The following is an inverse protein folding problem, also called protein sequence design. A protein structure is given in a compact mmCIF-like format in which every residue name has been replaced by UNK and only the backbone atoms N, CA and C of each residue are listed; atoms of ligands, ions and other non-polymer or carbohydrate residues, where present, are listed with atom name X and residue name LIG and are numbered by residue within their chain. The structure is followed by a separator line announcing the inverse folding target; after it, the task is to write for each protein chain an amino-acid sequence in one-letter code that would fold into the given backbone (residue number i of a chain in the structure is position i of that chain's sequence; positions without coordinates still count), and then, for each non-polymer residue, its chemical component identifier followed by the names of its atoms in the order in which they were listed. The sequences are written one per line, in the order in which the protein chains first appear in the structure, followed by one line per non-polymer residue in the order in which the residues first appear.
data_IF_522736842471
#
_entry.id   IF_522736842471
#
_cell.length_a   1.000
_cell.length_b   1.000
_cell.length_c   1.000
_cell.angle_alpha   90.00
_cell.angle_beta   90.00
_cell.angle_gamma   90.00
#
_symmetry.space_group_name_H-M   'P 1'
#
loop_
_entity.id
_entity.type
_entity.pdbx_description
1 polymer ?
#
# COMPACT_ATOMS: atom_id res chain seq x y z
N UNK A 1 -5.14 7.59 9.28
CA UNK A 1 -5.83 8.75 8.49
C UNK A 1 -5.27 8.88 7.27
N UNK A 2 -4.55 7.47 7.06
CA UNK A 2 -4.74 8.24 5.23
C UNK A 2 -6.04 7.45 4.63
N UNK A 3 -6.16 8.30 3.27
CA UNK A 3 -7.49 7.87 2.64
C UNK A 3 -6.69 8.34 0.83
N UNK A 4 -7.00 7.72 0.30
CA UNK A 4 -6.38 7.50 -1.58
C UNK A 4 -6.94 6.06 -1.83
N UNK A 5 -6.73 5.69 -3.02
CA UNK A 5 -6.14 4.13 -3.81
C UNK A 5 -4.99 3.35 -2.88
N UNK A 6 -4.12 4.24 -3.05
CA UNK A 6 -2.68 4.42 -3.00
C UNK A 6 -2.03 3.46 -4.45
N UNK A 7 -1.46 3.94 -4.79
CA UNK A 7 -0.37 3.32 -5.63
C UNK A 7 0.54 3.72 -5.92
N UNK A 8 1.28 2.39 -5.68
CA UNK A 8 2.85 2.32 -5.80
C UNK A 8 3.33 1.15 -6.50
N UNK A 9 4.95 1.65 -6.57
CA UNK A 9 5.61 0.78 -7.59
C UNK A 9 6.23 -0.38 -6.88
N UNK A 10 5.62 -1.81 -6.68
CA UNK A 10 6.21 -2.54 -6.25
C UNK A 10 7.41 -3.35 -7.19
N UNK A 11 8.48 -3.81 -6.78
CA UNK A 11 9.50 -4.82 -7.43
C UNK A 11 9.51 -6.29 -6.90
N UNK A 12 8.95 -7.01 -7.73
CA UNK A 12 8.78 -7.99 -7.46
C UNK A 12 10.13 -8.88 -8.03
N UNK A 13 10.73 -9.74 -7.23
CA UNK A 13 11.80 -10.32 -7.69
C UNK A 13 11.41 -12.04 -7.38
N UNK A 14 11.94 -12.62 -8.53
CA UNK A 14 12.59 -13.68 -8.48
C UNK A 14 13.68 -14.85 -9.24
N UNK A 15 14.89 -15.29 -8.80
CA UNK A 15 15.84 -15.48 -9.35
C UNK A 15 16.25 -16.82 -10.17
N UNK A 16 14.57 -17.39 -10.15
CA UNK A 16 13.78 -18.17 -12.21
C UNK A 16 13.38 -17.42 -12.92
N UNK A 17 12.75 -16.20 -12.78
CA UNK A 17 11.79 -15.21 -13.55
C UNK A 17 10.89 -15.64 -13.22
N UNK A 18 9.93 -14.45 -13.67
CA UNK A 18 8.46 -13.92 -13.33
C UNK A 18 7.85 -13.78 -14.27
N UNK A 19 6.76 -13.96 -14.23
CA UNK A 19 5.35 -13.85 -15.56
C UNK A 19 4.25 -13.11 -14.36
N UNK A 20 3.81 -12.19 -14.79
CA UNK A 20 2.93 -11.65 -14.17
C UNK A 20 1.51 -10.67 -15.13
N UNK A 21 0.37 -11.18 -14.44
CA UNK A 21 -0.82 -10.80 -15.60
C UNK A 21 -1.71 -9.78 -14.67
N UNK A 22 -2.35 -8.96 -16.03
CA UNK A 22 -2.89 -8.09 -14.82
C UNK A 22 -3.88 -8.39 -13.80
N UNK A 23 -4.16 -7.88 -12.35
CA UNK A 23 -5.13 -8.44 -11.64
C UNK A 23 -3.85 -9.88 -10.83
N UNK A 24 -2.91 -9.86 -10.77
CA UNK A 24 -1.85 -11.03 -9.94
C UNK A 24 -1.97 -10.21 -9.00
N UNK A 25 -2.27 -10.86 -7.92
CA UNK A 25 -2.63 -10.33 -6.24
C UNK A 25 -0.41 -11.31 -5.82
N UNK A 26 -0.45 -9.16 -6.18
CA UNK A 26 1.26 -9.46 -5.84
C UNK A 26 1.63 -8.96 -4.32
N UNK A 27 0.32 -8.48 -3.71
CA UNK A 27 1.28 -8.23 -1.87
C UNK A 27 -0.12 -8.93 -1.35
N UNK A 28 0.06 -8.56 -0.10
CA UNK A 28 -1.28 -8.51 1.10
C UNK A 28 -0.87 -7.27 1.69
N UNK A 29 -2.12 -6.60 2.19
CA UNK A 29 -2.32 -5.56 3.32
C UNK A 29 -2.49 -6.19 4.73
N UNK A 30 -1.40 -5.78 5.62
CA UNK A 30 -2.44 -6.51 7.36
C UNK A 30 -2.48 -4.96 8.05
N UNK A 31 -3.52 -4.91 8.79
CA UNK A 31 -3.45 -3.98 10.07
C UNK A 31 -3.20 -4.21 10.54
N UNK A 32 -2.67 -3.67 12.15
CA UNK A 32 -2.07 -3.67 12.98
C UNK A 32 -2.55 -2.67 13.90
N UNK A 33 -3.53 -3.38 15.04
CA UNK A 33 -3.98 -2.07 15.97
C UNK A 33 -3.32 -1.03 16.24
N UNK A 34 -3.72 -0.01 16.45
CA UNK A 34 -3.26 1.09 17.68
C UNK A 34 -3.50 0.74 18.90
N UNK A 35 -2.93 0.92 19.49
CA UNK A 35 -3.07 1.05 21.43
C UNK A 35 -3.79 1.96 21.86
N UNK A 36 -4.12 2.78 21.50
CA UNK A 36 -4.50 3.98 21.84
C UNK A 36 -4.92 5.55 20.21
N UNK A 37 -5.74 6.23 20.46
CA UNK A 37 -6.20 7.52 19.52
C UNK A 37 -4.91 7.59 18.85
N UNK A 38 -4.09 8.23 17.84
CA UNK A 38 -3.49 9.07 17.72
C UNK A 38 -3.39 10.79 17.53
N UNK A 39 -2.46 11.03 18.24
CA UNK A 39 -2.65 12.33 18.51
C UNK A 39 -2.77 13.42 17.38
N UNK A 40 -2.18 12.68 16.15
CA UNK A 40 -2.20 13.23 14.44
C UNK A 40 -2.31 12.22 13.66
N UNK A 41 -2.65 12.27 12.51
CA UNK A 41 -3.19 11.66 11.79
C UNK A 41 -2.28 11.76 10.28
N UNK A 42 -2.46 11.40 9.37
CA UNK A 42 -1.41 11.34 8.07
C UNK A 42 -1.83 12.56 7.33
N UNK A 43 -0.89 13.87 7.06
CA UNK A 43 -1.70 15.06 6.18
C UNK A 43 -0.38 15.33 5.09
N UNK A 44 0.15 13.96 4.54
CA UNK A 44 1.21 13.87 4.16
C UNK A 44 1.43 14.10 2.68
N UNK A 45 1.82 14.71 1.62
CA UNK A 45 1.71 14.88 0.41
C UNK A 45 0.68 13.92 -0.58
N UNK A 46 0.85 12.81 -0.24
CA UNK A 46 -0.06 11.30 -0.75
C UNK A 46 -1.26 11.51 -0.20
N UNK A 47 -1.88 12.06 0.65
CA UNK A 47 -3.22 11.52 1.46
C UNK A 47 -4.20 12.65 0.20
N UNK A 48 -5.30 11.84 -0.47
CA UNK A 48 -6.21 11.87 -0.90
C UNK A 48 -5.98 11.52 -2.61
N UNK A 49 -4.76 10.95 -2.80
CA UNK A 49 -4.00 10.46 -4.46
C UNK A 49 -4.87 9.44 -4.82
N UNK A 50 -5.24 9.62 -6.25
CA UNK A 50 -6.37 8.77 -7.10
C UNK A 50 -7.88 8.75 -6.49
N UNK A 51 -7.96 9.62 -5.76
CA UNK A 51 -9.79 9.44 -5.43
C UNK A 51 -10.30 9.93 -6.76
#
# INVERSE_FOLDING_TARGET
GYVGRGEGLLTVLNPHGLELEVGARVAQLVFIKLTEKPSKVYEGVYKGENM
#
